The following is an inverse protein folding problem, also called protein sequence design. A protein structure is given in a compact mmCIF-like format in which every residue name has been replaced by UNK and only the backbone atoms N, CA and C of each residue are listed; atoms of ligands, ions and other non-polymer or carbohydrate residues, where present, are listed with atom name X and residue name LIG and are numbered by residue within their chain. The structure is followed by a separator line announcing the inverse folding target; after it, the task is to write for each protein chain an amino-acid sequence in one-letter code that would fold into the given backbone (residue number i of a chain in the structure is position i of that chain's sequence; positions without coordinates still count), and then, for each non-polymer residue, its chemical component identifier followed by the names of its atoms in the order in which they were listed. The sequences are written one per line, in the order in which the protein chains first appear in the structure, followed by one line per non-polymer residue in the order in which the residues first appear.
data_IF_343684515342
#
_entry.id   IF_343684515342
#
_cell.length_a   1.000
_cell.length_b   1.000
_cell.length_c   1.000
_cell.angle_alpha   90.00
_cell.angle_beta   90.00
_cell.angle_gamma   90.00
#
_symmetry.space_group_name_H-M   'P 1'
#
loop_
_entity.id
_entity.type
_entity.pdbx_description
1 polymer ?
#
# COMPACT_ATOMS: atom_id res chain seq x y z
N UNK A 1 -5.30 1.14 7.71
CA UNK A 1 -5.19 1.69 6.22
C UNK A 1 -5.05 0.67 5.06
N UNK A 2 -6.58 0.38 4.09
CA UNK A 2 -6.55 -0.29 2.83
C UNK A 2 -6.42 0.33 1.71
N UNK A 3 -5.33 -0.54 1.02
CA UNK A 3 -5.32 -0.85 -0.31
C UNK A 3 -5.14 -1.82 -0.96
N UNK A 4 -6.50 -2.04 -1.26
CA UNK A 4 -6.74 -3.02 -2.59
C UNK A 4 -5.98 -2.31 -4.04
N UNK A 5 -5.10 -3.41 -4.59
CA UNK A 5 -5.39 -3.45 -6.35
C UNK A 5 -5.95 -4.05 -6.76
N UNK A 6 -6.86 -4.20 -7.52
CA UNK A 6 -7.78 -4.86 -8.21
C UNK A 6 -7.09 -4.77 -9.32
N UNK A 7 -5.98 -5.95 -10.03
CA UNK A 7 -6.10 -5.74 -11.61
C UNK A 7 -7.06 -6.44 -12.21
N UNK A 8 -6.88 -5.69 -13.93
CA UNK A 8 -8.07 -5.66 -14.39
C UNK A 8 -7.70 -7.36 -14.85
N UNK A 9 -8.97 -7.57 -15.40
CA UNK A 9 -8.85 -8.98 -16.50
C UNK A 9 -8.28 -8.78 -17.28
N UNK A 10 -7.36 -9.68 -17.79
CA UNK A 10 -6.86 -9.44 -19.11
C UNK A 10 -7.95 -10.44 -20.11
N UNK A 11 -7.28 -10.66 -21.83
CA UNK A 11 -8.34 -11.21 -22.42
C UNK A 11 -8.27 -12.54 -22.46
N UNK A 12 -7.75 -13.47 -21.33
CA UNK A 12 -7.70 -14.70 -20.83
C UNK A 12 -8.25 -14.96 -19.38
N UNK A 13 -8.83 -13.67 -19.30
CA UNK A 13 -9.78 -13.81 -17.82
C UNK A 13 -8.85 -13.91 -16.40
N UNK A 14 -7.75 -13.72 -16.65
CA UNK A 14 -6.41 -13.58 -15.74
C UNK A 14 -6.92 -12.11 -14.66
N UNK A 15 -7.01 -12.19 -13.48
CA UNK A 15 -7.10 -11.37 -12.63
C UNK A 15 -6.14 -11.69 -11.42
N UNK A 16 -5.41 -10.45 -11.06
CA UNK A 16 -4.76 -10.18 -9.90
C UNK A 16 -5.34 -8.87 -9.10
N UNK A 17 -5.24 -9.57 -7.72
CA UNK A 17 -6.12 -8.58 -6.47
C UNK A 17 -5.09 -9.49 -4.96
N UNK A 18 -4.49 -8.01 -4.76
CA UNK A 18 -3.85 -7.72 -3.22
C UNK A 18 -3.77 -7.06 -2.45
N UNK A 19 -4.04 -6.70 -1.39
CA UNK A 19 -4.03 -5.99 -0.36
C UNK A 19 -2.75 -5.68 0.26
N UNK A 20 -2.46 -3.76 0.20
CA UNK A 20 -1.14 -3.44 0.92
C UNK A 20 -1.52 -3.08 2.35
N UNK A 21 -0.74 -3.35 3.02
CA UNK A 21 -0.35 -3.03 4.43
C UNK A 21 -0.21 -1.71 4.69
N UNK A 22 -0.45 -1.06 5.44
CA UNK A 22 -0.31 0.18 6.15
C UNK A 22 0.61 -0.30 7.33
N UNK A 23 0.90 0.57 8.41
CA UNK A 23 1.14 0.28 9.96
C UNK A 23 -0.04 -0.34 10.84
N UNK A 24 0.51 -0.79 12.00
CA UNK A 24 0.05 0.04 12.95
C UNK A 24 0.11 0.50 13.82
N UNK A 25 -1.45 1.04 14.78
CA UNK A 25 -1.06 1.75 16.00
C UNK A 25 -0.37 1.32 16.77
N UNK A 26 0.51 2.14 17.71
CA UNK A 26 0.81 2.06 18.50
C UNK A 26 0.25 1.91 19.98
N UNK A 27 0.26 1.25 20.96
CA UNK A 27 -0.03 0.89 21.96
C UNK A 27 0.73 1.41 23.32
N UNK A 28 0.18 1.43 24.52
CA UNK A 28 0.60 1.61 25.76
C UNK A 28 2.00 1.60 26.44
N UNK A 29 2.41 0.62 25.50
CA UNK A 29 3.40 -0.25 25.91
C UNK A 29 4.29 -0.41 24.90
N UNK A 30 4.29 0.09 24.00
CA UNK A 30 4.95 -0.14 22.57
C UNK A 30 4.87 0.41 21.61
N UNK A 31 5.61 0.68 20.44
CA UNK A 31 5.84 1.24 19.26
C UNK A 31 4.57 0.08 18.27
N UNK A 32 4.21 0.64 17.29
CA UNK A 32 3.59 -0.02 16.48
C UNK A 32 4.33 -0.83 15.01
N UNK A 33 4.18 -1.33 14.59
CA UNK A 33 4.99 -2.70 13.61
C UNK A 33 4.48 -1.60 12.38
N UNK A 34 5.94 -1.44 11.16
CA UNK A 34 5.57 -1.55 10.18
C UNK A 34 5.37 -2.37 9.17
N UNK A 35 4.21 -1.96 8.13
CA UNK A 35 4.10 -2.84 7.42
C UNK A 35 3.22 -3.89 7.51
N UNK A 36 2.04 -3.86 8.33
CA UNK A 36 1.34 -4.71 8.85
C UNK A 36 0.13 -4.53 8.39
N UNK A 37 -0.61 -5.46 8.01
CA UNK A 37 -2.17 -5.76 8.02
C UNK A 37 -2.42 -5.37 9.35
N UNK A 38 -3.55 -4.64 9.34
CA UNK A 38 -4.05 -4.50 10.98
C UNK A 38 -5.97 -4.61 10.97
N UNK A 39 -6.31 -5.07 10.01
CA UNK A 39 -7.56 -4.97 9.27
C UNK A 39 -8.29 -5.99 8.64
N UNK A 40 -9.42 -6.19 8.46
CA UNK A 40 -10.05 -7.37 7.52
C UNK A 40 -8.73 -8.87 7.31
N UNK A 41 -7.76 -8.48 6.50
CA UNK A 41 -6.91 -10.02 6.35
C UNK A 41 -5.74 -9.86 6.81
N UNK A 42 -4.71 -10.97 7.53
CA UNK A 42 -3.54 -11.08 7.82
C UNK A 42 -3.13 -11.41 6.41
N UNK A 43 -3.29 -11.11 5.31
CA UNK A 43 -2.40 -11.77 4.57
C UNK A 43 -1.45 -11.06 3.97
N UNK A 44 -0.52 -11.38 3.63
CA UNK A 44 0.95 -11.23 3.15
C UNK A 44 0.78 -10.70 1.51
N UNK A 45 1.97 -9.95 1.41
CA UNK A 45 2.10 -9.06 -0.12
C UNK A 45 2.67 -9.96 -1.12
N UNK A 46 2.47 -10.36 -2.05
CA UNK A 46 2.87 -11.54 -3.08
C UNK A 46 4.48 -11.39 -3.02
N UNK A 47 5.18 -12.35 -3.28
CA UNK A 47 6.77 -11.79 -3.67
C UNK A 47 7.29 -11.50 -4.91
N UNK A 48 7.70 -11.20 -5.21
CA UNK A 48 8.07 -10.23 -6.70
C UNK A 48 8.11 -11.49 -7.84
N UNK A 49 9.09 -12.72 -7.55
CA UNK A 49 9.26 -13.74 -8.27
C UNK A 49 8.42 -14.24 -8.51
N UNK A 50 7.03 -14.41 -7.85
CA UNK A 50 5.91 -15.06 -7.86
C UNK A 50 4.99 -14.60 -8.79
N UNK A 51 4.98 -12.81 -8.78
CA UNK A 51 3.79 -12.29 -9.10
C UNK A 51 4.52 -11.89 -10.40
N UNK A 52 5.76 -11.51 -10.79
CA UNK A 52 6.82 -11.70 -12.18
C UNK A 52 6.53 -12.66 -12.92
N UNK A 53 6.31 -13.88 -12.14
CA UNK A 53 6.41 -14.81 -13.07
C UNK A 53 4.78 -15.25 -13.47
N UNK A 54 4.06 -14.98 -12.56
CA UNK A 54 2.56 -15.54 -13.05
C UNK A 54 1.87 -14.32 -13.94
N UNK A 55 2.68 -13.64 -13.43
CA UNK A 55 2.02 -12.16 -14.74
C UNK A 55 2.87 -11.73 -15.43
N UNK A 56 3.46 -11.85 -16.55
CA UNK A 56 4.64 -11.57 -17.32
C UNK A 56 4.52 -9.83 -17.73
N UNK A 57 3.44 -9.49 -17.44
CA UNK A 57 2.78 -8.16 -18.12
C UNK A 57 3.07 -7.05 -16.80
N UNK A 58 3.16 -7.57 -15.41
CA UNK A 58 3.72 -7.38 -14.19
C UNK A 58 5.16 -6.95 -13.92
N UNK A 59 5.85 -5.98 -13.77
CA UNK A 59 6.76 -5.96 -12.54
C UNK A 59 6.84 -5.09 -11.41
N UNK A 60 7.30 -5.72 -10.03
CA UNK A 60 7.47 -4.64 -9.32
C UNK A 60 8.45 -3.27 -9.19
N UNK A 61 8.60 -2.80 -9.23
CA UNK A 61 9.94 -1.62 -9.44
C UNK A 61 10.23 -1.68 -7.59
N UNK A 62 9.26 -1.27 -6.90
CA UNK A 62 9.52 -0.84 -5.53
C UNK A 62 8.67 -1.70 -4.10
N UNK A 63 9.26 -2.13 -3.37
CA UNK A 63 8.38 -2.65 -2.36
C UNK A 63 9.26 -2.27 -0.99
N UNK A 64 9.18 -1.03 -0.05
CA UNK A 64 9.49 -0.28 0.89
C UNK A 64 9.11 0.34 1.67
N UNK A 65 9.38 0.44 2.98
CA UNK A 65 8.87 1.24 4.00
C UNK A 65 8.78 2.38 3.70
N UNK A 66 7.53 3.32 4.21
CA UNK A 66 7.85 4.55 4.10
C UNK A 66 7.80 5.36 5.14
N UNK A 67 9.22 5.02 5.32
CA UNK A 67 9.87 5.83 6.43
C UNK A 67 9.07 7.44 7.08
N UNK A 68 8.65 7.61 8.26
CA UNK A 68 7.92 8.42 9.46
C UNK A 68 6.76 8.62 8.24
N UNK A 69 6.01 7.26 7.85
CA UNK A 69 4.72 8.17 7.68
C UNK A 69 3.88 7.71 8.96
N UNK A 70 4.25 6.82 10.09
CA UNK A 70 4.20 6.29 11.44
C UNK A 70 3.55 7.74 12.13
N UNK A 71 2.07 8.02 12.79
CA UNK A 71 2.20 9.10 13.65
C UNK A 71 3.11 8.89 14.80
N UNK A 72 3.43 10.09 15.48
CA UNK A 72 4.71 10.13 16.62
C UNK A 72 3.52 10.33 17.77
N UNK A 73 4.59 10.01 19.19
CA UNK A 73 3.99 9.95 20.25
C UNK A 73 5.19 9.71 21.35
N UNK A 74 4.03 9.11 22.70
CA UNK A 74 4.93 8.27 23.56
C UNK A 74 5.42 7.63 23.33
N UNK A 75 4.77 6.43 22.24
CA UNK A 75 5.09 5.40 21.28
C UNK A 75 4.40 5.86 19.77
N UNK A 76 5.37 5.42 18.75
CA UNK A 76 5.34 5.46 17.67
C UNK A 76 4.24 4.64 16.78
N UNK A 77 3.75 5.35 16.22
CA UNK A 77 3.12 4.71 15.25
C UNK A 77 3.67 3.54 14.01
N UNK A 78 3.32 2.77 13.51
CA UNK A 78 3.82 1.90 12.30
C UNK A 78 4.00 2.45 11.15
N UNK A 79 5.31 2.08 10.26
CA UNK A 79 5.01 3.21 9.16
C UNK A 79 4.53 2.09 8.01
N UNK A 80 3.60 3.32 7.07
CA UNK A 80 3.47 2.39 5.77
C UNK A 80 4.18 1.89 4.87
N UNK A 81 3.91 1.52 3.45
CA UNK A 81 4.83 0.95 2.92
C UNK A 81 4.41 1.76 1.70
N UNK A 82 5.40 1.55 0.57
CA UNK A 82 5.47 2.01 -0.93
C UNK A 82 5.51 0.61 -2.13
N UNK A 83 4.87 0.67 -2.60
CA UNK A 83 4.44 -0.03 -3.78
C UNK A 83 4.20 -0.14 -5.18
N UNK A 84 5.25 0.17 -6.16
CA UNK A 84 5.77 0.37 -7.42
C UNK A 84 5.70 -0.68 -8.49
N UNK A 85 4.35 -0.73 -9.25
CA UNK A 85 4.17 -1.36 -10.10
C UNK A 85 4.28 -0.72 -11.67
N UNK A 86 4.87 -1.40 -12.32
CA UNK A 86 5.20 -1.05 -13.67
C UNK A 86 4.43 -2.28 -14.75
N UNK A 87 3.26 -1.74 -15.15
CA UNK A 87 2.44 -2.69 -16.28
C UNK A 87 3.21 -2.41 -17.43
N UNK A 88 3.47 -3.72 -18.26
CA UNK A 88 4.76 -3.82 -19.63
C UNK A 88 3.40 -3.60 -20.65
N UNK A 89 1.97 -4.01 -20.28
CA UNK A 89 1.05 -3.83 -21.39
C UNK A 89 -0.30 -3.31 -20.87
N UNK A 90 -1.28 -2.63 -21.70
CA UNK A 90 -2.40 -1.67 -21.02
C UNK A 90 -2.98 -3.01 -20.41
N UNK A 91 -3.28 -2.57 -19.10
CA UNK A 91 -4.27 -3.16 -18.43
C UNK A 91 -5.16 -2.04 -17.32
N UNK A 92 -6.05 -2.55 -16.90
CA UNK A 92 -7.36 -1.85 -16.35
C UNK A 92 -6.87 -2.03 -14.86
N UNK A 93 -7.11 -1.15 -13.98
CA UNK A 93 -6.15 -0.79 -13.02
C UNK A 93 -7.54 -0.37 -12.27
N UNK A 94 -7.61 -0.96 -10.72
CA UNK A 94 -8.97 -0.32 -9.98
C UNK A 94 -8.07 -0.37 -8.49
N UNK A 95 -8.45 0.87 -7.82
CA UNK A 95 -7.63 1.02 -6.12
C UNK A 95 -8.94 1.24 -5.18
N UNK A 96 -8.77 0.21 -4.34
CA UNK A 96 -9.91 1.06 -3.29
C UNK A 96 -8.86 1.26 -2.40
N UNK A 97 -9.20 2.30 -1.76
CA UNK A 97 -8.31 3.12 -0.49
C UNK A 97 -8.79 3.66 0.47
N UNK A 98 -8.51 3.99 1.62
CA UNK A 98 -9.05 4.74 2.29
C UNK A 98 -7.71 5.75 3.18
N UNK A 99 -7.95 7.19 3.77
CA UNK A 99 -7.38 8.04 4.64
C UNK A 99 -5.94 8.37 3.44
N UNK A 100 -6.64 9.23 2.19
CA UNK A 100 -6.19 9.86 1.46
C UNK A 100 -6.14 11.22 2.10
N UNK A 101 -7.46 11.36 2.29
CA UNK A 101 -7.94 12.66 2.67
C UNK A 101 -7.71 13.35 4.27
N UNK A 102 -8.32 12.18 5.05
CA UNK A 102 -8.32 12.22 6.58
C UNK A 102 -7.28 11.93 6.72
N UNK A 103 -5.83 12.18 7.25
CA UNK A 103 -4.80 11.57 8.03
C UNK A 103 -5.54 10.29 9.27
N UNK A 104 -4.96 9.14 9.31
CA UNK A 104 -5.02 8.49 10.70
C UNK A 104 -4.88 9.50 11.85
N UNK A 105 -5.92 8.99 13.01
CA UNK A 105 -5.90 10.26 13.82
C UNK A 105 -4.54 9.08 15.02
N UNK A 106 -4.11 10.24 16.03
CA UNK A 106 -3.34 9.54 17.10
C UNK A 106 -4.52 9.68 18.42
N UNK A 107 -4.15 8.59 19.31
CA UNK A 107 -5.02 8.70 20.43
C UNK A 107 -4.55 9.60 21.92
N UNK A 108 -5.03 9.34 22.84
CA UNK A 108 -4.34 9.60 24.30
C UNK A 108 -3.11 10.87 24.23
N UNK A 109 -3.09 11.91 22.77
CA UNK A 109 -1.77 12.80 22.74
C UNK A 109 -0.68 12.30 21.93
N UNK A 110 -1.23 11.66 20.93
CA UNK A 110 -0.53 11.20 19.87
C UNK A 110 -1.09 11.84 18.82
N UNK A 111 0.11 12.00 17.40
CA UNK A 111 -0.06 12.79 16.72
C UNK A 111 -0.85 11.95 15.55
N UNK A 112 -1.33 12.67 14.20
CA UNK A 112 -1.72 11.71 13.46
C UNK A 112 -0.41 10.91 11.96
N UNK A 113 -0.69 9.63 11.73
CA UNK A 113 0.23 9.49 10.75
C UNK A 113 -0.28 10.17 9.35
N UNK A 114 0.65 10.12 8.51
CA UNK A 114 0.63 10.25 7.22
C UNK A 114 -0.79 9.88 6.32
N UNK A 115 -0.90 10.81 5.64
CA UNK A 115 -2.02 10.20 4.59
C UNK A 115 -1.52 9.20 3.16
N UNK A 116 -2.43 8.51 3.01
CA UNK A 116 -2.08 7.37 1.64
C UNK A 116 -1.85 8.22 0.80
N UNK A 117 -1.48 8.34 -0.62
CA UNK A 117 -0.99 8.93 -1.79
C UNK A 117 -1.23 7.33 -3.13
N UNK A 118 -1.79 7.72 -3.82
CA UNK A 118 -2.06 6.74 -5.23
C UNK A 118 -1.23 7.57 -5.95
N UNK A 119 -0.58 7.12 -6.75
CA UNK A 119 0.44 8.09 -8.01
C UNK A 119 0.26 7.11 -9.52
N UNK A 120 -0.63 7.45 -10.82
CA UNK A 120 -0.63 7.08 -11.71
C UNK A 120 0.67 7.99 -12.61
N UNK A 121 1.87 7.14 -12.66
CA UNK A 121 2.48 7.85 -13.87
C UNK A 121 2.34 7.22 -15.60
N UNK A 122 1.87 7.90 -16.18
CA UNK A 122 1.75 7.35 -17.78
C UNK A 122 3.17 7.50 -18.65
N UNK A 123 2.94 6.47 -19.30
CA UNK A 123 4.26 6.49 -20.61
C UNK A 123 4.63 7.48 -21.10
N UNK A 124 3.97 8.87 -21.03
CA UNK A 124 3.95 10.19 -21.53
C UNK A 124 4.61 11.09 -20.69
N UNK A 125 4.93 10.54 -19.60
CA UNK A 125 5.43 11.29 -18.05
C UNK A 125 4.47 11.98 -17.23
N UNK A 126 3.18 11.68 -18.23
CA UNK A 126 2.32 12.61 -17.10
C UNK A 126 1.74 11.86 -15.70
N UNK A 127 1.98 12.53 -14.61
CA UNK A 127 1.59 11.76 -13.38
C UNK A 127 -0.14 12.31 -13.10
N UNK A 128 -0.86 11.56 -12.30
CA UNK A 128 -2.08 11.68 -12.00
C UNK A 128 -2.31 11.50 -10.61
N UNK A 129 -2.28 11.90 -9.26
CA UNK A 129 -2.88 11.35 -8.26
C UNK A 129 -4.50 11.25 -8.03
#
# INVERSE_FOLDING_TARGET
MFNEIAGGVDDSGNQYYETIAGGSGATEGSDGASAVQVHMTNTRSTDPEILEHRFREIRLESFRIRHGSGGDGKNKGGDGVIREINFLEPRKVSIVSERRKIPPYGVSGGEPASCGSNLLRKVSGEEID
#
